data_IF_974822279921
#
_entry.id   IF_974822279921
#
_cell.length_a   1.000
_cell.length_b   1.000
_cell.length_c   1.000
_cell.angle_alpha   90.00
_cell.angle_beta   90.00
_cell.angle_gamma   90.00
#
_symmetry.space_group_name_H-M   'P 1'
#
loop_
_entity.id
_entity.type
_entity.pdbx_description
1 polymer ?
#
# COMPACT_ATOMS: atom_id res chain seq x y z
N UNK A 1 -17.13 12.61 -27.75
CA UNK A 1 -16.25 12.33 -26.42
C UNK A 1 -16.78 12.80 -25.52
N UNK A 2 -16.81 11.84 -23.78
CA UNK A 2 -17.80 11.86 -23.37
C UNK A 2 -17.00 13.09 -22.31
N UNK A 3 -17.82 14.10 -21.64
CA UNK A 3 -17.78 15.42 -20.58
C UNK A 3 -16.96 14.86 -19.56
N UNK A 4 -17.01 13.93 -19.11
CA UNK A 4 -16.86 13.59 -17.49
C UNK A 4 -15.08 12.44 -17.74
N UNK A 5 -14.72 11.81 -18.82
CA UNK A 5 -13.20 11.86 -19.23
C UNK A 5 -12.10 13.14 -19.82
N UNK A 6 -12.67 13.63 -20.22
CA UNK A 6 -12.17 14.91 -20.86
C UNK A 6 -11.82 15.72 -19.18
N UNK A 7 -12.69 15.48 -18.15
CA UNK A 7 -12.74 16.56 -17.05
C UNK A 7 -11.82 15.80 -16.30
N UNK A 8 -11.92 14.20 -15.83
CA UNK A 8 -10.42 13.91 -15.06
C UNK A 8 -9.35 14.24 -16.11
N UNK A 9 -8.57 14.11 -17.11
CA UNK A 9 -7.74 14.62 -17.40
C UNK A 9 -7.35 16.44 -17.19
N UNK A 10 -8.38 17.10 -17.60
CA UNK A 10 -7.99 18.37 -17.21
C UNK A 10 -7.86 18.77 -15.61
N UNK A 11 -8.55 17.84 -14.32
CA UNK A 11 -8.10 18.23 -13.20
C UNK A 11 -6.61 17.68 -12.71
N UNK A 12 -6.02 16.47 -13.56
CA UNK A 12 -4.56 16.22 -13.35
C UNK A 12 -3.40 16.79 -13.71
N UNK A 13 -3.74 17.62 -15.19
CA UNK A 13 -3.01 18.56 -16.01
C UNK A 13 -3.09 19.67 -15.61
N UNK A 14 -4.31 20.41 -14.73
CA UNK A 14 -4.18 21.72 -14.17
C UNK A 14 -3.95 21.85 -13.23
N UNK A 15 -5.05 22.46 -11.94
CA UNK A 15 -4.36 22.83 -10.74
C UNK A 15 -3.99 21.55 -9.77
N UNK A 16 -3.03 21.09 -9.83
CA UNK A 16 -1.96 20.45 -8.91
C UNK A 16 -2.70 19.78 -7.51
N UNK A 17 -2.65 21.12 -6.87
CA UNK A 17 -3.30 21.21 -5.33
C UNK A 17 -5.03 20.65 -5.35
N UNK A 18 -5.57 21.40 -6.56
CA UNK A 18 -7.14 20.78 -6.05
C UNK A 18 -7.09 19.42 -6.68
N UNK A 19 -6.34 18.83 -7.26
CA UNK A 19 -6.36 17.31 -7.82
C UNK A 19 -5.96 16.27 -6.88
N UNK A 20 -5.08 16.84 -6.47
CA UNK A 20 -4.48 15.89 -4.89
C UNK A 20 -5.67 15.75 -3.85
N UNK A 21 -6.22 17.00 -3.18
CA UNK A 21 -7.12 17.07 -2.34
C UNK A 21 -8.46 15.85 -2.99
N UNK A 22 -9.19 16.47 -4.56
CA UNK A 22 -9.86 15.37 -5.36
C UNK A 22 -9.64 13.98 -5.32
N UNK A 23 -8.56 13.79 -5.87
CA UNK A 23 -8.18 12.47 -5.53
C UNK A 23 -7.83 11.73 -4.71
N UNK A 24 -7.36 12.00 -3.70
CA UNK A 24 -7.26 11.68 -2.19
C UNK A 24 -8.39 11.55 -1.39
N UNK A 25 -9.65 12.40 -1.84
CA UNK A 25 -10.82 11.98 -0.78
C UNK A 25 -11.39 10.34 -1.58
N UNK A 26 -12.05 10.17 -2.63
CA UNK A 26 -12.71 8.76 -2.82
C UNK A 26 -11.09 7.62 -2.04
N UNK A 27 -10.11 7.92 -3.06
CA UNK A 27 -8.89 7.23 -2.14
C UNK A 27 -9.03 6.77 -0.41
N UNK A 28 -8.90 7.58 -0.02
CA UNK A 28 -9.51 7.47 1.82
C UNK A 28 -10.41 6.73 1.78
N UNK A 29 -11.75 6.63 0.95
CA UNK A 29 -12.84 6.12 1.35
C UNK A 29 -12.43 4.59 1.09
N UNK A 30 -11.81 4.63 -0.11
CA UNK A 30 -11.36 3.29 -0.87
C UNK A 30 -10.20 2.50 0.42
N UNK A 31 -9.68 3.00 1.03
CA UNK A 31 -8.74 2.51 2.11
C UNK A 31 -9.46 2.03 3.33
N UNK A 32 -10.56 3.04 3.51
CA UNK A 32 -11.12 2.87 4.80
C UNK A 32 -11.98 1.62 4.85
N UNK A 33 -12.55 1.18 3.29
CA UNK A 33 -13.80 0.14 3.23
C UNK A 33 -12.48 -1.44 3.30
N UNK A 34 -11.22 -0.96 2.87
CA UNK A 34 -10.21 -2.48 2.53
C UNK A 34 -10.15 -2.74 3.99
N UNK A 35 -9.89 -1.59 4.92
CA UNK A 35 -9.34 -2.00 6.06
C UNK A 35 -10.57 -2.45 6.91
N UNK A 36 -12.01 -2.11 7.15
CA UNK A 36 -13.07 -2.79 7.48
C UNK A 36 -13.20 -4.08 6.92
N UNK A 37 -13.25 -3.92 5.73
CA UNK A 37 -13.30 -5.95 5.06
C UNK A 37 -12.26 -6.74 5.94
N UNK A 38 -11.47 -6.14 5.71
CA UNK A 38 -9.96 -7.20 6.69
C UNK A 38 -10.66 -7.40 8.15
N UNK A 39 -11.05 -6.32 8.79
CA UNK A 39 -11.68 -6.92 9.80
C UNK A 39 -12.85 -7.46 10.04
N UNK A 40 -13.62 -7.78 9.41
CA UNK A 40 -15.00 -8.33 9.16
C UNK A 40 -14.68 -10.07 8.30
N UNK A 41 -13.82 -10.18 7.88
CA UNK A 41 -13.36 -11.42 7.24
C UNK A 41 -12.20 -11.92 8.30
N UNK A 42 -11.52 -11.24 8.95
CA UNK A 42 -11.14 -11.92 10.38
C UNK A 42 -11.77 -12.43 11.76
N UNK A 43 -12.93 -11.66 11.41
CA UNK A 43 -13.94 -11.86 12.63
C UNK A 43 -14.78 -13.29 12.40
N UNK A 44 -15.19 -13.82 10.76
CA UNK A 44 -15.44 -14.76 10.46
C UNK A 44 -14.86 -15.86 10.50
N UNK A 45 -13.32 -15.85 10.23
CA UNK A 45 -12.03 -16.59 10.42
C UNK A 45 -12.24 -17.31 11.79
N UNK A 46 -12.55 -16.37 12.78
CA UNK A 46 -12.11 -16.50 14.33
C UNK A 46 -13.33 -17.44 15.07
N UNK A 47 -14.43 -17.83 14.11
CA UNK A 47 -15.30 -18.38 14.25
C UNK A 47 -15.73 -20.06 14.10
N UNK A 48 -14.31 -20.06 12.86
CA UNK A 48 -14.23 -21.75 12.51
C UNK A 48 -12.41 -22.14 13.67
N UNK A 49 -12.41 -21.44 14.58
CA UNK A 49 -11.41 -22.18 15.77
C UNK A 49 -10.15 -21.89 16.16
N UNK A 50 -9.52 -22.21 16.75
CA UNK A 50 -8.38 -21.48 17.03
C UNK A 50 -7.11 -22.09 16.16
N UNK A 51 -7.99 -23.22 15.68
CA UNK A 51 -6.70 -23.69 14.19
C UNK A 51 -6.58 -23.45 13.27
N UNK A 52 -7.54 -22.78 12.84
CA UNK A 52 -8.00 -21.71 11.60
C UNK A 52 -7.03 -20.82 11.74
N UNK A 53 -7.57 -19.86 12.76
CA UNK A 53 -6.84 -18.43 13.14
C UNK A 53 -5.50 -18.73 12.97
N UNK A 54 -4.73 -19.97 13.76
CA UNK A 54 -3.44 -19.68 13.58
C UNK A 54 -2.49 -19.86 12.53
N UNK A 55 -3.57 -21.01 11.67
CA UNK A 55 -3.20 -21.08 9.81
C UNK A 55 -3.34 -19.63 8.83
N UNK A 56 -4.60 -18.86 10.03
CA UNK A 56 -3.90 -17.36 8.93
C UNK A 56 -2.84 -16.70 8.94
N UNK A 57 -2.78 -16.80 10.45
CA UNK A 57 -1.43 -16.43 11.20
C UNK A 57 0.01 -16.79 9.90
N UNK A 58 -0.03 -17.71 10.15
CA UNK A 58 0.86 -18.11 8.70
C UNK A 58 1.19 -17.98 7.33
N UNK A 59 -0.09 -18.33 7.28
CA UNK A 59 -0.47 -17.51 5.76
C UNK A 59 -0.19 -16.12 5.71
N UNK A 60 -0.60 -15.05 6.21
CA UNK A 60 -0.28 -13.68 5.84
C UNK A 60 0.84 -12.96 5.61
N UNK A 61 2.02 -13.43 6.13
CA UNK A 61 3.04 -12.55 5.43
C UNK A 61 3.09 -13.16 4.39
N UNK A 62 2.71 -14.05 3.88
CA UNK A 62 2.93 -14.70 2.47
C UNK A 62 1.87 -13.62 1.50
N UNK A 63 1.08 -13.44 1.98
CA UNK A 63 -0.13 -13.07 1.14
C UNK A 63 0.21 -11.64 0.91
N UNK A 64 0.80 -10.89 1.86
CA UNK A 64 1.31 -9.82 2.32
C UNK A 64 2.67 -9.32 1.04
N UNK A 65 3.44 -9.78 0.96
CA UNK A 65 4.29 -10.25 0.35
C UNK A 65 3.85 -10.36 -1.42
N UNK A 66 2.87 -10.75 -1.95
CA UNK A 66 2.06 -11.03 -3.02
C UNK A 66 1.26 -9.88 -3.14
N UNK A 67 0.46 -9.02 -2.17
CA UNK A 67 0.08 -7.81 -2.39
C UNK A 67 1.22 -6.74 -2.44
N UNK A 68 2.09 -6.41 -2.22
CA UNK A 68 3.31 -6.07 -2.42
C UNK A 68 3.37 -5.86 -3.88
N UNK A 69 3.43 -7.09 -4.22
CA UNK A 69 4.05 -7.39 -5.80
C UNK A 69 2.93 -6.79 -6.97
N UNK A 70 1.46 -7.01 -6.28
CA UNK A 70 0.98 -6.60 -7.02
C UNK A 70 0.30 -4.86 -6.86
N UNK A 71 0.65 -4.07 -5.58
CA UNK A 71 0.93 -2.71 -5.59
C UNK A 71 1.95 -2.38 -6.04
N UNK A 72 3.10 -2.90 -6.48
CA UNK A 72 3.87 -2.23 -6.92
C UNK A 72 4.01 -2.52 -8.64
N UNK A 73 3.04 -3.94 -9.09
CA UNK A 73 2.88 -3.67 -10.60
C UNK A 73 1.78 -2.22 -10.76
N UNK A 74 0.61 -2.29 -10.00
CA UNK A 74 -0.51 -0.75 -10.01
C UNK A 74 0.69 0.10 -10.23
N UNK A 75 1.41 0.71 -8.61
CA UNK A 75 1.82 1.70 -8.79
C UNK A 75 2.70 2.30 -10.18
N UNK A 76 3.24 1.34 -10.66
CA UNK A 76 4.28 1.07 -12.01
C UNK A 76 3.23 1.63 -12.90
N UNK A 77 2.11 0.84 -13.37
CA UNK A 77 1.04 1.20 -14.62
C UNK A 77 0.72 2.31 -13.97
N UNK A 78 0.14 3.05 -12.87
CA UNK A 78 -0.13 4.23 -12.71
C UNK A 78 1.04 5.52 -13.01
N UNK A 79 2.23 5.47 -12.89
CA UNK A 79 3.35 6.01 -12.86
C UNK A 79 3.14 6.37 -14.32
N UNK A 80 3.76 4.79 -15.13
CA UNK A 80 3.98 4.96 -16.36
C UNK A 80 2.98 5.87 -17.33
N UNK A 81 2.03 5.24 -17.29
CA UNK A 81 0.42 5.63 -17.86
C UNK A 81 0.60 7.36 -18.07
N UNK A 82 0.51 7.78 -16.05
CA UNK A 82 0.42 9.45 -15.73
C UNK A 82 1.46 10.19 -16.61
N UNK A 83 2.74 9.81 -16.95
CA UNK A 83 3.29 10.54 -17.33
C UNK A 83 3.07 10.60 -18.44
N UNK A 84 2.97 9.52 -19.68
CA UNK A 84 2.89 9.56 -20.81
C UNK A 84 1.46 10.48 -21.16
N UNK A 85 0.54 10.79 -20.18
CA UNK A 85 -0.71 11.44 -20.63
C UNK A 85 -0.01 12.83 -19.99
N UNK A 86 1.05 13.03 -19.37
CA UNK A 86 1.73 14.30 -19.01
C UNK A 86 2.62 14.90 -20.57
N UNK A 87 2.84 14.09 -20.99
CA UNK A 87 3.82 14.40 -22.01
C UNK A 87 2.73 14.35 -23.40
N UNK A 88 1.30 14.53 -23.02
CA UNK A 88 0.55 14.88 -24.38
C UNK A 88 0.75 13.37 -25.10
N UNK A 89 1.42 12.36 -24.91
CA UNK A 89 1.44 10.87 -25.89
C UNK A 89 0.52 9.97 -25.10
N UNK A 90 -0.93 10.26 -25.85
CA UNK A 90 -2.18 9.31 -25.82
C UNK A 90 -1.70 7.90 -26.36
N UNK A 91 -1.14 7.96 -27.52
CA UNK A 91 -0.51 6.88 -28.22
C UNK A 91 0.48 5.79 -27.22
N UNK A 92 1.40 7.16 -26.51
CA UNK A 92 2.16 5.77 -25.90
C UNK A 92 1.33 5.83 -24.54
N UNK A 93 0.66 6.32 -23.84
CA UNK A 93 0.29 6.10 -22.96
C UNK A 93 -0.98 4.85 -22.96
N UNK A 94 -1.71 4.51 -24.09
CA UNK A 94 -2.67 3.50 -24.52
C UNK A 94 -1.41 1.87 -24.35
N UNK A 95 -0.30 2.33 -25.06
CA UNK A 95 0.73 1.08 -24.97
C UNK A 95 1.33 0.70 -24.27
N UNK A 96 1.75 1.82 -22.75
CA UNK A 96 1.97 1.61 -21.92
C UNK A 96 0.62 0.68 -21.02
N UNK A 97 -0.46 0.94 -21.45
CA UNK A 97 -1.13 0.65 -20.50
C UNK A 97 -1.59 -1.23 -20.48
N UNK A 98 -1.64 -1.44 -21.77
CA UNK A 98 -1.61 -2.72 -22.57
C UNK A 98 -0.18 -3.33 -22.19
N UNK A 99 0.81 -2.88 -22.23
CA UNK A 99 2.14 -3.56 -21.79
C UNK A 99 2.12 -3.80 -20.31
N UNK A 100 1.60 -2.89 -19.14
CA UNK A 100 1.51 -3.01 -17.97
C UNK A 100 0.58 -3.94 -18.23
N UNK A 101 -0.58 -4.63 -18.33
CA UNK A 101 -1.73 -5.76 -18.51
C UNK A 101 -0.89 -6.90 -18.85
N UNK A 102 0.33 -6.64 -19.90
CA UNK A 102 0.98 -8.11 -20.48
C UNK A 102 1.53 -8.16 -19.17
N UNK A 103 2.46 -7.73 -18.85
CA UNK A 103 3.39 -8.04 -17.46
C UNK A 103 3.11 -8.46 -16.42
N UNK A 104 1.96 -7.60 -16.15
CA UNK A 104 1.29 -8.48 -15.13
C UNK A 104 0.24 -9.87 -15.26
N UNK A 105 0.01 -9.73 -16.01
CA UNK A 105 -0.12 -11.57 -16.55
C UNK A 105 0.88 -12.29 -16.11
N UNK A 106 1.68 -12.09 -17.06
CA UNK A 106 3.52 -12.87 -16.43
C UNK A 106 3.63 -12.92 -15.31
N UNK A 107 3.70 -11.81 -14.80
CA UNK A 107 4.24 -11.87 -13.06
C UNK A 107 3.10 -12.58 -12.52
N UNK A 108 1.73 -12.35 -12.28
CA UNK A 108 0.60 -13.47 -11.82
C UNK A 108 0.73 -15.10 -12.11
N UNK A 109 1.11 -15.56 -13.50
CA UNK A 109 0.98 -16.79 -13.99
C UNK A 109 1.97 -17.14 -13.46
N UNK A 110 3.50 -16.59 -13.27
CA UNK A 110 4.82 -16.86 -12.65
C UNK A 110 4.77 -17.35 -11.25
N UNK A 111 3.93 -16.47 -10.45
CA UNK A 111 3.49 -16.55 -8.53
C UNK A 111 2.54 -17.44 -8.58
N UNK A 112 2.04 -17.89 -9.45
CA UNK A 112 0.48 -18.68 -9.18
C UNK A 112 1.54 -19.93 -9.71
N UNK A 113 2.23 -20.16 -10.54
CA UNK A 113 2.87 -21.56 -10.80
C UNK A 113 4.14 -22.14 -9.48
N UNK A 114 4.68 -20.79 -8.91
CA UNK A 114 5.93 -21.12 -8.25
C UNK A 114 5.10 -21.48 -6.67
N UNK A 115 3.69 -20.72 -6.59
CA UNK A 115 2.77 -20.78 -5.11
C UNK A 115 2.54 -22.58 -5.40
N UNK A 116 1.23 -22.85 -6.36
CA UNK A 116 1.07 -24.01 -6.19
C UNK A 116 2.02 -25.27 -6.36
N UNK A 117 2.67 -25.28 -7.06
CA UNK A 117 4.69 -26.22 -6.69
C UNK A 117 4.84 -26.28 -5.45
N UNK A 118 5.34 -25.02 -4.73
CA UNK A 118 5.68 -25.26 -3.92
C UNK A 118 5.29 -25.08 -2.44
N UNK A 119 3.78 -25.09 -2.61
CA UNK A 119 3.12 -24.39 -1.37
C UNK A 119 2.93 -25.54 -0.71
N UNK A 120 3.37 -26.64 -0.64
CA UNK A 120 3.65 -27.55 0.73
C UNK A 120 5.17 -27.26 1.42
N UNK A 121 6.09 -27.35 0.33
CA UNK A 121 7.42 -27.43 0.78
C UNK A 121 7.51 -25.68 1.80
N UNK A 122 6.72 -24.00 1.43
CA UNK A 122 6.87 -23.27 1.82
C UNK A 122 6.16 -23.36 3.01
N UNK A 123 4.85 -24.15 3.57
CA UNK A 123 4.40 -24.18 5.06
C UNK A 123 4.64 -24.84 5.80
N UNK A 124 5.43 -25.98 5.19
CA UNK A 124 6.17 -26.51 6.11
C UNK A 124 7.64 -25.92 6.74
N UNK A 125 7.94 -25.16 5.70
CA UNK A 125 9.62 -24.36 6.20
C UNK A 125 9.22 -23.46 7.03
N UNK A 126 7.92 -22.68 6.81
CA UNK A 126 6.86 -21.74 7.56
C UNK A 126 6.94 -22.54 9.56
N UNK A 127 6.62 -23.74 9.33
CA UNK A 127 6.48 -24.28 10.24
C UNK A 127 4.72 -24.22 10.80
N UNK A 128 4.35 -24.28 9.70
CA UNK A 128 2.43 -24.55 10.27
C UNK A 128 1.99 -25.62 10.70
N UNK A 129 2.82 -27.01 10.85
CA UNK A 129 2.53 -27.84 11.95
C UNK A 129 0.94 -28.31 11.72
N UNK A 130 0.52 -28.65 12.63
CA UNK A 130 -0.80 -29.32 12.95
C UNK A 130 -2.04 -28.69 11.98
N UNK A 131 -1.93 -26.76 11.71
CA UNK A 131 -2.58 -26.44 10.95
C UNK A 131 -2.74 -26.18 9.34
N UNK A 132 -1.68 -27.16 8.80
CA UNK A 132 -1.59 -27.40 7.41
C UNK A 132 -2.81 -27.70 6.32
N UNK A 133 -3.48 -28.65 7.25
CA UNK A 133 -5.36 -28.67 6.34
C UNK A 133 -5.33 -27.30 6.09
N UNK A 134 -5.83 -26.19 6.63
CA UNK A 134 -6.11 -25.07 7.25
C UNK A 134 -5.71 -24.18 5.97
N UNK A 135 -4.15 -24.29 6.59
CA UNK A 135 -3.19 -23.35 5.60
C UNK A 135 -3.37 -23.90 4.18
N UNK A 136 -3.74 -24.60 3.68
CA UNK A 136 -3.66 -25.64 2.14
C UNK A 136 -4.93 -25.33 1.27
N UNK A 137 -5.96 -25.61 2.30
CA UNK A 137 -7.37 -24.94 1.91
C UNK A 137 -7.76 -23.63 1.97
N UNK A 138 -6.90 -22.78 2.75
CA UNK A 138 -6.90 -21.41 1.93
C UNK A 138 -6.15 -20.94 0.85
N UNK A 139 -4.95 -21.24 0.82
CA UNK A 139 -3.70 -20.68 0.10
C UNK A 139 -3.73 -21.76 -1.00
N UNK A 140 -4.44 -22.36 -1.39
CA UNK A 140 -4.50 -23.06 -3.14
C UNK A 140 -5.71 -22.38 -3.75
N UNK A 141 -6.70 -21.73 -2.68
CA UNK A 141 -7.79 -20.59 -3.35
C UNK A 141 -6.73 -19.27 -3.77
N UNK A 142 -6.81 -19.10 -2.93
CA UNK A 142 -6.11 -17.76 -2.98
C UNK A 142 -4.75 -17.55 -4.01
N UNK A 143 -3.86 -18.37 -3.87
CA UNK A 143 -2.75 -18.57 -5.10
C UNK A 143 -3.11 -18.98 -6.12
N UNK A 144 -3.70 -19.93 -5.77
CA UNK A 144 -4.18 -20.14 -7.45
C UNK A 144 -4.79 -19.42 -8.38
N UNK A 145 -6.11 -18.63 -7.99
CA UNK A 145 -6.68 -17.61 -8.54
C UNK A 145 -6.02 -16.05 -8.33
N UNK A 146 -4.52 -15.91 -7.87
CA UNK A 146 -4.10 -14.77 -7.69
C UNK A 146 -3.84 -13.91 -9.01
N UNK A 147 -4.21 -13.95 -10.04
CA UNK A 147 -4.57 -13.26 -11.19
C UNK A 147 -5.04 -12.46 -11.43
N UNK A 148 -6.67 -12.93 -10.69
CA UNK A 148 -7.71 -11.89 -10.85
C UNK A 148 -7.34 -10.86 -9.52
N UNK A 149 -6.66 -11.52 -8.53
CA UNK A 149 -6.40 -10.31 -7.17
C UNK A 149 -5.40 -8.92 -8.01
N UNK A 150 -4.15 -9.80 -8.53
CA UNK A 150 -3.46 -8.75 -9.61
C UNK A 150 -3.84 -7.91 -10.80
N UNK A 151 -5.13 -7.60 -11.31
CA UNK A 151 -6.06 -7.41 -12.30
C UNK A 151 -6.26 -6.46 -11.48
N UNK A 152 -7.25 -7.18 -10.70
CA UNK A 152 -8.32 -6.07 -9.98
C UNK A 152 -7.28 -4.71 -9.26
N UNK A 153 -6.37 -4.92 -8.87
CA UNK A 153 -5.40 -3.73 -8.64
C UNK A 153 -4.87 -2.77 -10.09
N UNK A 154 -4.23 -3.52 -10.56
CA UNK A 154 -4.04 -3.52 -12.28
C UNK A 154 -4.88 -2.11 -12.67
N UNK A 155 -6.11 -2.90 -13.09
CA UNK A 155 -7.65 -2.16 -13.51
C UNK A 155 -7.77 -0.74 -12.63
N UNK A 156 -7.68 -0.89 -11.56
CA UNK A 156 -7.76 0.02 -10.60
C UNK A 156 -7.00 0.98 -10.97
N UNK A 157 -5.31 0.87 -11.02
CA UNK A 157 -4.55 1.78 -11.21
C UNK A 157 -4.35 2.59 -12.84
N UNK A 158 -5.00 1.79 -13.74
CA UNK A 158 -5.15 2.37 -14.68
C UNK A 158 -6.48 3.60 -14.44
N UNK A 159 -7.47 3.30 -13.93
CA UNK A 159 -8.41 4.24 -13.45
C UNK A 159 -7.70 5.30 -12.98
N UNK A 160 -7.31 5.22 -11.85
CA UNK A 160 -6.06 6.37 -11.18
C UNK A 160 -5.22 6.85 -11.81
N UNK A 161 -4.37 6.60 -12.93
CA UNK A 161 -3.40 6.43 -14.01
C UNK A 161 -4.37 7.63 -14.55
N UNK A 162 -5.74 8.25 -15.03
CA UNK A 162 -6.69 8.98 -15.74
C UNK A 162 -6.89 10.30 -15.07
N UNK A 163 -6.55 10.14 -13.23
CA UNK A 163 -7.60 10.94 -12.31
C UNK A 163 -8.54 10.51 -12.41
N UNK A 164 -9.47 9.22 -12.50
CA UNK A 164 -10.87 8.69 -12.11
C UNK A 164 -10.52 7.58 -11.15
N UNK A 165 -10.39 8.31 -9.47
CA UNK A 165 -10.35 7.71 -8.49
C UNK A 165 -11.74 7.09 -8.35
N UNK A 166 -12.66 7.65 -8.87
CA UNK A 166 -14.15 7.56 -8.51
C UNK A 166 -14.70 5.89 -9.28
N UNK A 167 -14.49 5.01 -9.93
CA UNK A 167 -14.16 4.16 -11.02
C UNK A 167 -13.57 3.53 -9.97
N UNK A 168 -12.39 3.33 -9.73
CA UNK A 168 -11.41 2.52 -9.16
C UNK A 168 -12.07 2.38 -7.61
N UNK A 169 -12.30 3.38 -7.14
CA UNK A 169 -13.33 3.50 -5.61
C UNK A 169 -14.61 2.79 -5.57
N UNK A 170 -15.32 2.52 -6.43
CA UNK A 170 -16.42 2.23 -6.63
C UNK A 170 -16.46 0.26 -6.76
N UNK A 171 -15.32 0.21 -7.63
CA UNK A 171 -14.51 -1.06 -8.03
C UNK A 171 -14.26 -2.27 -6.44
N UNK A 172 -13.62 -1.42 -5.62
CA UNK A 172 -12.88 -1.61 -4.76
C UNK A 172 -13.67 -1.85 -3.55
N UNK A 173 -15.20 -0.80 -3.24
CA UNK A 173 -16.25 -0.64 -2.53
C UNK A 173 -17.18 -2.16 -3.02
N UNK A 174 -17.28 -2.43 -4.07
CA UNK A 174 -17.87 -3.77 -4.75
C UNK A 174 -17.48 -5.20 -4.20
N UNK A 175 -16.27 -5.01 -4.05
CA UNK A 175 -15.11 -6.51 -3.46
C UNK A 175 -15.95 -6.39 -2.37
N UNK A 176 -15.29 -5.55 -1.18
CA UNK A 176 -15.34 -5.04 -0.06
C UNK A 176 -16.71 -5.87 0.62
N UNK A 177 -17.79 -4.87 0.04
CA UNK A 177 -19.17 -5.36 0.25
C UNK A 177 -19.73 -6.80 -0.01
N UNK A 178 -19.35 -7.24 -1.42
CA UNK A 178 -19.32 -8.72 -2.00
C UNK A 178 -19.17 -9.62 -1.13
N UNK A 179 -17.32 -9.17 -0.20
CA UNK A 179 -16.95 -10.30 0.45
C UNK A 179 -17.72 -10.58 1.71
N UNK A 180 -17.71 -9.62 2.46
CA UNK A 180 -18.40 -9.27 3.46
C UNK A 180 -19.48 -9.66 3.61
N UNK A 181 -20.16 -10.40 2.40
CA UNK A 181 -22.11 -11.17 2.53
C UNK A 181 -21.32 -12.19 2.02
N UNK A 182 -20.18 -12.79 1.02
CA UNK A 182 -20.22 -14.33 0.70
C UNK A 182 -19.64 -14.75 1.69
N UNK A 183 -18.53 -13.99 2.63
CA UNK A 183 -17.94 -14.64 3.66
C UNK A 183 -18.88 -15.69 4.82
N UNK A 184 -19.88 -15.24 5.16
CA UNK A 184 -20.55 -16.01 6.24
C UNK A 184 -21.31 -17.43 5.10
N UNK A 185 -21.67 -17.04 4.21
CA UNK A 185 -21.72 -17.69 3.33
C UNK A 185 -21.68 -19.36 2.83
N UNK A 186 -19.93 -18.85 1.97
CA UNK A 186 -19.38 -19.66 1.99
C UNK A 186 -18.48 -20.93 3.22
N UNK A 187 -18.07 -19.87 4.01
CA UNK A 187 -17.44 -20.71 5.59
C UNK A 187 -18.59 -21.65 6.06
N UNK A 188 -19.39 -20.95 6.40
CA UNK A 188 -20.73 -21.71 7.37
C UNK A 188 -22.00 -22.20 6.65
N UNK A 189 -22.89 -21.75 5.68
CA UNK A 189 -23.88 -22.21 4.74
C UNK A 189 -23.37 -23.35 4.28
N UNK A 190 -22.47 -22.92 3.59
CA UNK A 190 -21.84 -24.04 2.33
C UNK A 190 -20.89 -24.78 2.86
N UNK A 191 -20.42 -24.58 4.34
CA UNK A 191 -19.48 -25.51 5.23
C UNK A 191 -18.34 -25.50 4.58
N UNK A 192 -17.47 -24.64 3.42
CA UNK A 192 -16.43 -24.54 3.10
C UNK A 192 -15.18 -24.47 4.34
N UNK A 193 -15.37 -23.73 5.47
CA UNK A 193 -14.49 -23.46 6.31
C UNK A 193 -13.38 -22.51 5.63
N UNK A 194 -12.11 -22.31 5.92
CA UNK A 194 -11.09 -22.26 5.28
C UNK A 194 -11.08 -21.63 3.83
N UNK A 195 -11.54 -22.45 3.03
CA UNK A 195 -11.28 -22.52 1.50
C UNK A 195 -12.70 -21.31 1.45
N UNK A 196 -13.80 -21.31 1.96
CA UNK A 196 -14.78 -20.69 1.78
C UNK A 196 -14.42 -19.24 1.93
N UNK A 197 -13.70 -18.48 3.39
CA UNK A 197 -12.98 -17.24 3.21
C UNK A 197 -12.09 -17.03 1.91
N UNK A 198 -11.26 -17.98 1.39
CA UNK A 198 -10.66 -17.56 0.23
C UNK A 198 -11.17 -17.25 -1.11
N UNK A 199 -12.52 -18.83 -1.27
CA UNK A 199 -13.54 -18.08 -2.63
C UNK A 199 -14.59 -16.91 -2.46
N UNK A 200 -14.88 -16.29 -1.45
CA UNK A 200 -15.05 -14.74 -1.11
C UNK A 200 -13.84 -13.67 -1.59
N UNK A 201 -13.10 -14.04 -1.23
CA UNK A 201 -12.23 -12.84 -1.61
C UNK A 201 -12.03 -13.24 -3.31
N UNK A 202 -11.99 -14.33 -3.77
CA UNK A 202 -11.37 -14.58 -5.18
C UNK A 202 -12.84 -14.22 -6.01
N UNK A 203 -14.06 -14.26 -5.82
CA UNK A 203 -14.78 -13.94 -6.19
C UNK A 203 -15.17 -12.48 -6.15
N UNK A 204 -15.40 -12.15 -4.97
CA UNK A 204 -15.93 -10.59 -4.92
C UNK A 204 -14.37 -10.24 -6.14
N UNK A 205 -13.71 -9.84 -5.81
CA UNK A 205 -12.19 -9.44 -6.86
C UNK A 205 -12.71 -9.86 -7.96
N UNK A 206 -13.00 -11.15 -8.17
CA UNK A 206 -13.44 -11.59 -9.69
C UNK A 206 -14.46 -10.86 -10.34
N UNK A 207 -15.80 -10.04 -9.40
CA UNK A 207 -16.75 -9.22 -9.80
C UNK A 207 -15.95 -8.16 -10.21
N UNK A 208 -15.81 -7.46 -9.49
CA UNK A 208 -14.77 -6.29 -9.52
C UNK A 208 -13.86 -5.76 -10.76
N UNK A 209 -13.37 -6.71 -11.30
CA UNK A 209 -12.57 -6.69 -12.33
C UNK A 209 -13.70 -6.99 -13.60
N UNK A 210 -14.58 -7.54 -13.35
CA UNK A 210 -15.88 -7.95 -14.30
C UNK A 210 -16.16 -6.77 -14.99
N UNK A 211 -16.80 -5.99 -13.85
CA UNK A 211 -17.49 -4.56 -13.88
C UNK A 211 -16.17 -4.01 -14.25
N UNK A 212 -15.04 -3.66 -13.65
CA UNK A 212 -14.31 -2.82 -14.39
C UNK A 212 -13.71 -2.96 -16.15
N UNK A 213 -13.55 -4.21 -16.37
CA UNK A 213 -13.78 -4.70 -17.72
C UNK A 213 -14.97 -4.47 -18.55
N UNK A 214 -16.00 -4.23 -17.79
CA UNK A 214 -17.04 -4.28 -18.86
C UNK A 214 -17.35 -1.97 -18.58
N UNK A 215 -17.02 -1.74 -17.98
CA UNK A 215 -16.54 -0.14 -17.90
C UNK A 215 -15.53 0.25 -19.30
N UNK A 216 -14.55 -0.37 -19.22
CA UNK A 216 -13.29 -0.11 -20.18
C UNK A 216 -13.27 -0.40 -21.62
N UNK A 217 -14.44 -1.66 -21.78
CA UNK A 217 -14.47 -1.89 -23.13
C UNK A 217 -16.02 -1.92 -23.60
N UNK A 218 -16.94 -1.68 -22.54
CA UNK A 218 -18.53 -1.70 -23.51
C UNK A 218 -18.73 -0.32 -23.02
N UNK A 219 -18.76 0.62 -21.85
CA UNK A 219 -19.20 1.68 -21.56
C UNK A 219 -18.07 2.76 -22.38
N UNK A 220 -16.99 2.39 -22.49
CA UNK A 220 -15.85 2.89 -22.74
C UNK A 220 -15.89 4.27 -21.72
N UNK A 221 -15.87 3.85 -20.19
CA UNK A 221 -15.66 4.98 -19.62
C UNK A 221 -13.93 5.84 -19.41
N UNK A 222 -12.71 4.86 -19.82
CA UNK A 222 -11.49 5.23 -20.09
C UNK A 222 -11.45 6.26 -21.71
N UNK A 223 -10.59 6.80 -20.99
CA UNK A 223 -10.05 8.06 -21.82
C UNK A 223 -9.26 7.52 -22.85
N UNK A 224 -8.08 6.37 -22.38
CA UNK A 224 -7.50 5.28 -22.89
C UNK A 224 -8.32 4.78 -23.68
N UNK A 225 -7.63 4.33 -25.07
CA UNK A 225 -8.40 3.44 -26.00
C UNK A 225 -7.51 1.55 -25.74
N UNK A 226 -7.76 0.84 -24.73
CA UNK A 226 -7.20 -0.28 -24.62
C UNK A 226 -7.26 -1.49 -25.92
N UNK A 227 -7.78 -0.59 -27.04
CA UNK A 227 -7.45 -2.13 -28.12
C UNK A 227 -6.03 -2.66 -28.70
N UNK A 228 -6.31 -3.68 -28.29
CA UNK A 228 -5.05 -4.99 -28.84
C UNK A 228 -4.85 -3.85 -30.18
N UNK A 229 -5.62 -3.63 -31.14
CA UNK A 229 -4.50 -2.70 -32.57
C UNK A 229 -3.66 -1.69 -31.70
N UNK A 230 -3.70 -1.28 -30.73
CA UNK A 230 -3.08 0.16 -30.35
C UNK A 230 -1.55 -0.47 -29.83
N UNK A 231 -1.70 -1.71 -29.47
CA UNK A 231 -0.19 -2.57 -29.09
C UNK A 231 0.81 -2.28 -29.83
N UNK A 232 2.19 -1.74 -29.65
CA UNK A 232 3.29 -2.40 -30.52
C UNK A 232 4.20 -2.24 -28.96
N UNK A 233 5.10 -3.94 -29.12
CA UNK A 233 6.18 -4.43 -28.44
C UNK A 233 7.02 -3.26 -28.42
N UNK A 234 7.20 -3.25 -26.84
CA UNK A 234 8.37 -1.74 -26.84
C UNK A 234 8.91 -2.38 -25.54
N UNK A 235 10.47 -3.02 -25.72
CA UNK A 235 11.35 -3.46 -24.34
C UNK A 235 11.23 -2.03 -23.77
N UNK A 236 11.44 -1.16 -23.70
CA UNK A 236 11.92 -0.07 -22.84
C UNK A 236 10.77 -0.22 -21.88
N UNK A 237 9.45 -0.04 -22.72
CA UNK A 237 7.99 0.32 -21.67
C UNK A 237 7.79 -1.21 -20.69
N UNK A 238 8.93 -2.46 -21.20
CA UNK A 238 8.81 -3.70 -19.82
C UNK A 238 10.10 -3.27 -18.78
N UNK A 239 10.77 -2.84 -19.37
CA UNK A 239 11.74 -1.96 -18.47
C UNK A 239 11.58 -1.02 -17.47
N UNK A 240 11.24 -0.09 -18.14
CA UNK A 240 10.62 0.99 -17.18
C UNK A 240 9.64 0.64 -16.20
N UNK A 241 8.58 -0.11 -16.56
CA UNK A 241 7.60 -0.76 -15.66
C UNK A 241 8.19 -1.66 -14.39
N UNK A 242 9.03 -2.87 -14.94
CA UNK A 242 10.02 -3.46 -14.48
C UNK A 242 10.86 -2.83 -13.07
N UNK A 243 11.38 -1.32 -13.23
CA UNK A 243 11.99 -0.54 -12.81
C UNK A 243 10.96 0.07 -11.53
N UNK A 244 9.68 0.67 -11.38
CA UNK A 244 9.24 0.63 -10.59
C UNK A 244 8.79 -0.06 -9.98
N UNK A 245 7.83 -1.28 -10.71
CA UNK A 245 7.24 -2.49 -10.24
C UNK A 245 8.12 -3.16 -8.75
N UNK A 246 9.15 -3.63 -9.14
CA UNK A 246 10.23 -4.74 -8.68
C UNK A 246 10.62 -3.54 -6.91
N UNK A 247 11.08 -2.71 -7.06
CA UNK A 247 11.72 -1.78 -6.05
C UNK A 247 10.38 -1.78 -4.70
N UNK A 248 9.14 -1.36 -5.82
CA UNK A 248 7.95 -1.16 -4.71
C UNK A 248 7.49 -2.08 -4.11
N UNK A 249 7.28 -2.99 -5.00
CA UNK A 249 6.92 -4.54 -4.29
C UNK A 249 8.28 -4.72 -3.13
N UNK A 250 9.43 -4.83 -3.36
CA UNK A 250 10.40 -5.15 -2.20
C UNK A 250 10.37 -4.01 -1.08
N UNK A 251 9.28 -2.45 -1.65
CA UNK A 251 9.19 -1.90 -0.15
C UNK A 251 8.56 -2.40 0.91
N UNK A 252 7.29 -3.46 0.66
CA UNK A 252 6.40 -3.66 1.56
C UNK A 252 7.04 -4.75 2.35
N UNK A 253 8.27 -5.85 1.53
CA UNK A 253 8.62 -6.73 2.66
C UNK A 253 9.80 -6.36 3.20
N UNK A 254 10.71 -4.97 2.60
CA UNK A 254 11.34 -4.34 4.07
C UNK A 254 10.90 -3.52 5.14
N UNK A 255 9.13 -3.24 4.87
CA UNK A 255 8.44 -2.91 6.07
C UNK A 255 8.12 -4.09 7.36
N UNK A 256 7.73 -4.99 6.37
CA UNK A 256 7.66 -6.06 7.60
C UNK A 256 8.49 -6.65 7.57
N UNK A 257 10.12 -6.81 7.52
CA UNK A 257 11.14 -7.00 7.84
C UNK A 257 11.41 -6.64 9.36
N UNK A 258 11.45 -4.96 8.66
CA UNK A 258 11.59 -4.12 9.69
C UNK A 258 10.72 -4.40 11.07
N UNK A 259 9.57 -4.61 11.24
CA UNK A 259 8.49 -4.94 12.28
C UNK A 259 8.86 -6.03 13.06
N UNK A 260 9.15 -7.22 12.04
CA UNK A 260 9.67 -8.71 13.05
C UNK A 260 11.04 -8.61 13.71
N UNK A 261 11.89 -7.01 13.29
CA UNK A 261 13.37 -6.77 13.89
C UNK A 261 13.17 -6.36 15.06
N UNK A 262 11.98 -5.03 14.98
CA UNK A 262 11.83 -4.55 16.33
C UNK A 262 10.68 -5.38 17.32
N UNK A 263 9.91 -6.07 16.96
CA UNK A 263 9.44 -7.28 18.00
C UNK A 263 10.22 -8.12 18.64
N UNK A 264 11.25 -8.53 17.86
CA UNK A 264 12.31 -8.95 18.49
C UNK A 264 13.41 -8.04 19.30
N UNK A 265 13.76 -6.99 19.02
CA UNK A 265 14.21 -6.03 20.11
C UNK A 265 13.48 -5.91 21.17
N UNK A 266 11.91 -5.82 21.20
CA UNK A 266 10.99 -5.38 22.28
C UNK A 266 11.04 -6.92 23.03
N UNK A 267 11.20 -8.05 22.45
CA UNK A 267 10.77 -9.38 23.33
C UNK A 267 12.24 -9.30 24.52
N UNK A 268 13.66 -8.97 23.60
CA UNK A 268 14.72 -8.97 24.61
C UNK A 268 14.49 -7.96 25.78
N UNK A 269 13.94 -6.61 25.72
CA UNK A 269 13.85 -5.24 26.57
C UNK A 269 12.90 -5.83 27.39
N UNK A 270 12.09 -5.68 26.72
CA UNK A 270 10.47 -5.76 27.59
C UNK A 270 9.29 -7.30 27.89
N UNK A 271 9.93 -8.00 27.39
CA UNK A 271 9.29 -9.70 26.85
C UNK A 271 7.57 -9.15 25.85
N UNK A 272 7.27 -10.39 26.24
CA UNK A 272 5.79 -10.49 25.14
C UNK A 272 4.82 -9.33 25.35
N UNK A 273 4.98 -8.70 26.45
CA UNK A 273 3.84 -7.38 27.01
C UNK A 273 4.21 -6.10 26.57
N UNK A 274 5.61 -5.65 26.13
CA UNK A 274 5.98 -4.77 25.17
C UNK A 274 5.60 -5.25 23.87
N UNK A 275 5.79 -6.19 23.41
CA UNK A 275 5.33 -6.29 22.08
C UNK A 275 4.13 -6.48 21.63
N UNK A 276 2.94 -6.79 22.70
CA UNK A 276 1.44 -6.81 23.12
C UNK A 276 0.92 -5.19 22.66
N UNK A 277 2.25 -4.29 23.34
CA UNK A 277 2.00 -3.02 23.74
C UNK A 277 1.79 -2.19 22.28
N UNK A 278 3.15 -2.30 21.85
CA UNK A 278 3.61 -1.99 20.43
C UNK A 278 2.59 -2.15 19.47
N UNK A 279 2.18 -3.41 19.08
CA UNK A 279 1.37 -3.67 17.86
C UNK A 279 -0.02 -3.31 18.49
N UNK A 280 -0.58 -2.94 19.56
CA UNK A 280 -1.92 -2.66 19.70
C UNK A 280 -1.79 -1.10 18.82
N UNK A 281 -0.36 -0.36 19.70
CA UNK A 281 -0.25 1.06 19.30
C UNK A 281 -0.32 1.19 17.66
N UNK A 282 0.47 0.50 17.36
CA UNK A 282 0.89 -0.05 15.65
C UNK A 282 -0.35 0.18 14.99
N UNK A 283 -1.59 -0.46 15.21
CA UNK A 283 -2.67 -0.81 14.61
C UNK A 283 -3.33 0.68 14.52
N UNK A 284 -3.53 0.92 15.98
CA UNK A 284 -4.14 2.72 16.32
C UNK A 284 -3.38 3.84 15.05
N UNK A 285 -2.18 3.66 14.63
CA UNK A 285 -1.18 4.32 14.49
C UNK A 285 -1.32 4.22 12.77
N UNK A 286 -1.87 2.81 12.17
CA UNK A 286 -1.95 2.48 10.67
C UNK A 286 -3.64 3.49 10.53
N UNK A 287 -4.62 3.54 11.39
CA UNK A 287 -5.93 3.81 11.00
C UNK A 287 -5.74 5.80 11.07
N UNK A 288 -4.74 6.13 11.63
CA UNK A 288 -4.37 7.18 11.76
C UNK A 288 -3.53 7.84 10.48
N UNK A 289 -2.82 7.15 9.54
CA UNK A 289 -2.29 7.13 8.53
C UNK A 289 -2.48 6.84 6.81
N UNK A 290 -4.47 5.94 7.27
CA UNK A 290 -4.90 6.20 5.80
C UNK A 290 -4.89 7.45 4.95
N UNK A 291 -4.73 8.43 5.91
CA UNK A 291 -5.30 10.03 4.54
C UNK A 291 -3.75 9.90 3.83
N UNK A 292 -2.44 9.53 4.54
CA UNK A 292 -1.56 10.23 4.24
C UNK A 292 -1.39 9.00 3.39
N UNK A 293 -1.74 7.60 3.01
CA UNK A 293 -1.74 6.75 2.20
C UNK A 293 -2.27 7.29 1.10
N UNK A 294 -3.59 7.57 1.26
CA UNK A 294 -4.67 8.11 0.16
C UNK A 294 -3.81 9.39 -0.84
N UNK A 295 -3.49 10.35 0.10
CA UNK A 295 -2.65 11.39 -0.77
C UNK A 295 -0.99 11.22 -1.56
N UNK A 296 -0.62 9.47 -0.95
CA UNK A 296 0.37 8.98 -1.24
C UNK A 296 -0.01 8.84 -2.62
N UNK A 297 -1.15 8.08 -2.62
CA UNK A 297 -1.55 7.16 -4.22
C UNK A 297 -1.78 8.80 -5.35
N UNK A 298 -2.77 9.54 -4.66
CA UNK A 298 -3.02 10.96 -5.41
C UNK A 298 -1.89 11.67 -6.36
N UNK A 299 -0.37 11.70 -5.23
CA UNK A 299 0.41 11.89 -5.49
C UNK A 299 1.42 11.76 -6.97
N UNK A 300 1.14 9.94 -6.97
CA UNK A 300 1.89 9.00 -7.72
C UNK A 300 1.70 9.48 -9.00
N UNK A 301 0.12 10.10 -9.41
CA UNK A 301 -0.52 10.43 -10.69
C UNK A 301 -0.07 11.94 -10.67
N UNK A 302 -0.58 12.73 -10.05
CA UNK A 302 -0.26 14.12 -10.15
C UNK A 302 1.11 14.30 -10.32
N UNK A 303 2.34 13.79 -9.65
CA UNK A 303 3.74 14.60 -10.21
C UNK A 303 4.11 13.19 -11.38
N UNK A 304 3.46 12.31 -11.53
CA UNK A 304 3.73 11.10 -12.82
C UNK A 304 3.33 12.56 -13.94
N UNK A 305 2.33 13.01 -14.21
CA UNK A 305 1.59 14.21 -15.13
C UNK A 305 2.81 15.69 -15.33
N UNK A 306 2.93 16.13 -13.85
CA UNK A 306 3.90 17.22 -13.99
C UNK A 306 5.39 16.89 -14.38
N UNK A 307 6.06 15.25 -14.06
CA UNK A 307 7.06 15.05 -14.73
C UNK A 307 7.17 14.63 -16.06
N UNK A 308 5.97 14.18 -16.81
CA UNK A 308 5.72 13.84 -18.38
C UNK A 308 6.09 15.22 -19.26
N UNK A 309 5.22 16.31 -18.56
CA UNK A 309 5.03 17.82 -19.33
C UNK A 309 6.49 17.98 -19.41
N UNK A 310 7.56 17.74 -18.03
CA UNK A 310 8.10 18.51 -17.57
C UNK A 310 8.10 19.82 -16.93
N UNK A 311 7.28 19.96 -16.21
CA UNK A 311 7.02 20.78 -15.59
C UNK A 311 7.45 20.64 -14.00
N UNK A 312 8.62 21.54 -13.99
CA UNK A 312 9.65 21.42 -12.76
C UNK A 312 9.17 21.79 -11.54
N UNK A 313 8.13 23.27 -11.78
CA UNK A 313 7.61 23.97 -10.74
C UNK A 313 5.66 22.99 -10.32
N UNK A 314 5.16 22.27 -11.31
CA UNK A 314 3.79 22.16 -10.44
C UNK A 314 4.41 20.39 -9.92
N UNK A 315 6.26 20.09 -10.13
CA UNK A 315 6.66 18.66 -9.60
C UNK A 315 6.48 19.22 -7.80
N UNK A 316 7.07 20.14 -7.87
CA UNK A 316 7.56 21.26 -6.90
C UNK A 316 6.23 21.60 -5.84
N UNK A 317 5.14 21.99 -6.80
CA UNK A 317 4.01 22.04 -5.92
C UNK A 317 3.29 20.84 -5.13
N UNK A 318 3.38 19.89 -6.13
CA UNK A 318 2.21 18.81 -5.80
C UNK A 318 3.11 17.77 -4.88
N UNK A 319 4.94 17.88 -4.81
CA UNK A 319 5.66 17.45 -3.48
C UNK A 319 5.25 18.07 -2.03
N UNK A 320 5.74 19.26 -2.47
CA UNK A 320 5.61 20.13 -1.12
C UNK A 320 4.28 20.52 -0.39
N UNK A 321 3.11 20.34 -1.46
CA UNK A 321 1.65 20.60 -0.53
C UNK A 321 1.10 19.24 -0.29
N UNK A 322 1.98 17.91 -0.88
CA UNK A 322 0.68 16.93 -0.32
C UNK A 322 2.05 16.52 0.96
N UNK A 323 3.02 16.75 1.18
CA UNK A 323 3.66 17.02 2.39
C UNK A 323 3.37 17.42 3.46
N UNK A 324 2.99 19.11 3.38
CA UNK A 324 2.25 20.01 3.78
C UNK A 324 0.56 19.84 4.52
N UNK A 325 -0.22 19.12 3.62
CA UNK A 325 -1.32 18.44 3.96
C UNK A 325 -1.37 17.49 4.67
N UNK A 326 -0.54 16.54 4.46
CA UNK A 326 -0.16 15.03 5.15
C UNK A 326 0.28 15.29 6.45
N UNK A 327 0.93 16.30 6.57
CA UNK A 327 1.80 17.07 8.11
C UNK A 327 0.85 17.27 9.09
N UNK A 328 -0.43 18.50 8.51
CA UNK A 328 -1.50 18.48 9.41
C UNK A 328 -2.47 18.02 9.55
N UNK A 329 -2.94 16.73 8.57
CA UNK A 329 -3.70 15.24 9.14
C UNK A 329 -2.68 14.85 10.39
N UNK A 330 -1.86 14.44 10.27
CA UNK A 330 -0.85 14.10 11.11
C UNK A 330 -0.80 14.42 12.30
N UNK A 331 -0.79 15.90 12.36
CA UNK A 331 -0.81 16.42 13.67
C UNK A 331 -2.15 16.49 14.36
N UNK A 332 -2.89 16.79 13.44
CA UNK A 332 -4.61 16.34 13.79
C UNK A 332 -4.40 14.43 14.35
N UNK A 333 -4.26 13.84 13.95
CA UNK A 333 -4.51 12.45 14.37
C UNK A 333 -3.43 11.96 15.76
N UNK A 334 -2.40 12.70 15.52
CA UNK A 334 -1.56 12.57 16.84
C UNK A 334 -1.97 12.97 18.20
N UNK A 335 -2.33 14.22 17.65
CA UNK A 335 -3.56 14.73 18.81
C UNK A 335 -4.74 14.21 19.53
N UNK A 336 -5.19 13.75 18.25
CA UNK A 336 -6.32 12.61 18.62
C UNK A 336 -6.30 10.90 19.59
N UNK A 337 -5.51 10.66 18.67
CA UNK A 337 -4.58 9.23 19.65
C UNK A 337 -4.10 9.67 20.48
N UNK A 338 -3.36 10.41 21.06
CA UNK A 338 -2.97 11.26 22.73
C UNK A 338 -4.18 11.61 23.42
N UNK A 339 -5.12 12.49 22.63
CA UNK A 339 -6.15 13.04 23.68
C UNK A 339 -7.03 11.51 24.14
N UNK A 340 -7.47 10.77 23.23
CA UNK A 340 -7.97 9.54 23.66
C UNK A 340 -7.46 8.54 24.00
N UNK A 341 -5.90 8.51 24.52
CA UNK A 341 -5.30 7.31 24.69
C UNK A 341 -5.95 6.34 25.56
N UNK A 342 -6.96 7.20 26.88
CA UNK A 342 -6.89 6.00 27.96
C UNK A 342 -8.19 4.89 27.12
N UNK A 343 -9.17 6.56 26.54
CA UNK A 343 -10.38 5.48 25.86
C UNK A 343 -9.86 4.15 24.80
N UNK A 344 -9.08 4.48 24.31
CA UNK A 344 -8.67 3.61 23.27
C UNK A 344 -8.31 2.31 24.06
N UNK A 345 -7.61 2.56 24.84
CA UNK A 345 -6.91 1.11 26.10
C UNK A 345 -7.68 0.60 26.27
N UNK A 346 -8.99 1.13 27.08
CA UNK A 346 -10.23 0.27 27.00
C UNK A 346 -10.71 -0.47 26.29
N UNK A 347 -10.62 -0.29 24.78
CA UNK A 347 -11.13 -1.35 24.19
C UNK A 347 -10.20 -2.54 23.56
N UNK A 348 -8.93 -2.87 24.12
CA UNK A 348 -8.10 -3.40 23.86
C UNK A 348 -7.89 -4.18 25.55
N UNK A 349 -8.71 -3.77 26.66
CA UNK A 349 -8.31 -4.12 28.13
C UNK A 349 -9.60 -4.74 28.71
N UNK A 350 -10.84 -5.01 27.51
CA UNK A 350 -12.26 -5.60 28.27
C UNK A 350 -12.42 -7.13 29.06
N UNK A 351 -10.73 -7.65 29.07
CA UNK A 351 -11.04 -8.91 29.79
C UNK A 351 -9.46 -8.77 30.45
N UNK A 352 -10.15 -9.02 32.16
CA UNK A 352 -8.99 -9.60 33.18
C UNK A 352 -7.57 -9.81 32.75
N UNK A 353 -7.23 -10.55 31.95
CA UNK A 353 -5.75 -10.89 31.73
C UNK A 353 -5.26 -9.77 30.62
N UNK A 354 -5.92 -8.76 30.35
CA UNK A 354 -5.29 -7.43 29.51
C UNK A 354 -5.79 -6.22 30.32
N UNK A 355 -6.22 -6.05 31.56
CA UNK A 355 -6.71 -4.70 32.06
C UNK A 355 -5.14 -4.67 32.77
N UNK A 356 -4.11 -5.41 33.06
CA UNK A 356 -2.50 -4.84 33.38
C UNK A 356 -2.03 -3.99 32.33
N UNK A 357 -2.77 -4.46 30.54
CA UNK A 357 -1.67 -3.80 29.87
C UNK A 357 -2.37 -2.34 29.47
N UNK A 358 -3.83 -2.14 30.09
CA UNK A 358 -4.19 -0.55 30.25
C UNK A 358 -3.21 0.53 30.06
N UNK A 359 -2.91 0.59 31.30
CA UNK A 359 -2.18 1.57 32.00
C UNK A 359 -0.58 1.55 30.79
N UNK A 360 -0.41 0.78 30.24
CA UNK A 360 1.11 0.63 29.75
C UNK A 360 0.55 0.88 28.19
N UNK A 361 -0.84 0.47 27.62
CA UNK A 361 -1.04 1.33 26.40
C UNK A 361 -1.39 2.73 26.34
N UNK A 362 -2.19 2.80 27.63
CA UNK A 362 -2.16 4.70 27.84
C UNK A 362 -1.37 5.43 27.63
N UNK A 363 -0.02 4.93 28.10
CA UNK A 363 1.19 5.74 28.35
C UNK A 363 1.84 5.64 27.23
N UNK A 364 1.84 4.32 26.57
CA UNK A 364 2.79 4.42 25.01
C UNK A 364 2.34 4.79 23.91
N UNK A 365 0.63 5.17 23.62
CA UNK A 365 0.33 5.64 22.69
C UNK A 365 0.74 7.16 22.39
N UNK A 366 0.66 8.12 23.01
CA UNK A 366 1.26 9.36 22.71
C UNK A 366 2.44 9.54 22.59
N UNK A 367 3.28 8.34 22.89
CA UNK A 367 4.90 8.49 22.46
C UNK A 367 5.05 7.46 20.97
N UNK A 368 4.22 6.83 20.70
CA UNK A 368 4.06 5.97 19.59
C UNK A 368 3.45 6.84 18.64
N UNK A 369 2.61 7.53 18.74
CA UNK A 369 2.06 8.59 17.69
C UNK A 369 2.81 9.36 17.48
N UNK A 370 4.17 10.60 18.45
CA UNK A 370 4.94 11.06 17.21
C UNK A 370 5.64 10.33 15.89
N UNK A 371 5.55 9.23 15.66
CA UNK A 371 5.58 8.09 14.56
C UNK A 371 5.25 8.85 13.51
N UNK A 372 3.67 9.31 13.19
CA UNK A 372 2.63 10.07 12.61
C UNK A 372 3.54 11.35 12.06
N UNK A 373 4.00 11.78 12.56
CA UNK A 373 4.82 13.07 12.36
C UNK A 373 6.24 12.91 11.00
N UNK A 374 6.52 11.68 11.05
CA UNK A 374 7.71 11.48 10.31
C UNK A 374 7.24 10.90 8.89
N UNK A 375 5.98 10.54 8.65
CA UNK A 375 5.68 9.75 7.43
C UNK A 375 5.30 10.72 6.25
N UNK A 376 4.92 11.78 6.13
CA UNK A 376 4.65 12.63 5.01
C UNK A 376 5.89 13.23 4.62
N UNK A 377 6.94 13.35 5.27
CA UNK A 377 8.60 13.08 4.88
C UNK A 377 8.66 12.23 3.66
N UNK A 378 8.38 11.12 4.38
CA UNK A 378 8.83 9.54 3.64
C UNK A 378 8.14 9.33 3.05
N UNK A 379 6.88 8.82 3.45
CA UNK A 379 5.96 8.43 2.29
C UNK A 379 5.06 9.45 0.89
N UNK A 380 5.19 10.65 1.03
CA UNK A 380 5.22 11.46 0.02
C UNK A 380 6.27 11.80 -0.94
N UNK A 381 7.65 11.32 -0.42
CA UNK A 381 9.36 11.15 -1.38
C UNK A 381 9.17 9.86 -1.99
N UNK A 382 9.08 8.73 -1.62
CA UNK A 382 8.69 7.82 -2.09
C UNK A 382 7.39 8.23 -3.20
N UNK A 383 6.84 8.05 -2.73
CA UNK A 383 5.46 8.40 -3.79
C UNK A 383 5.86 9.27 -4.96
N UNK A 384 6.60 10.45 -4.65
CA UNK A 384 7.15 11.17 -5.68
C UNK A 384 8.41 10.68 -6.94
N UNK A 385 8.83 9.84 -6.07
CA UNK A 385 10.01 9.07 -6.67
C UNK A 385 8.92 7.88 -7.81
N UNK A 386 8.17 7.38 -7.30
CA UNK A 386 7.71 6.65 -8.33
C UNK A 386 6.46 6.81 -9.20
N UNK A 387 5.49 8.01 -8.80
CA UNK A 387 5.16 9.19 -10.02
C UNK A 387 6.30 9.61 -10.94
N UNK A 388 7.61 9.70 -10.68
CA UNK A 388 8.89 10.42 -11.97
C UNK A 388 9.29 9.00 -12.21
N UNK A 389 8.89 7.65 -11.91
CA UNK A 389 9.54 6.78 -12.73
C UNK A 389 10.96 6.35 -12.04
N UNK A 390 11.01 6.75 -10.88
CA UNK A 390 12.69 6.29 -9.97
C UNK A 390 12.31 4.99 -9.01
N UNK A 391 11.74 4.02 -9.37
CA UNK A 391 11.17 3.22 -8.50
C UNK A 391 12.64 2.62 -7.77
N UNK A 392 13.61 2.87 -7.88
CA UNK A 392 15.10 2.72 -7.06
C UNK A 392 15.30 3.43 -6.13
N UNK A 393 15.27 4.77 -6.19
CA UNK A 393 15.18 6.18 -5.39
C UNK A 393 14.12 5.85 -4.32
N UNK A 394 13.23 5.42 -4.86
CA UNK A 394 11.60 5.04 -3.65
C UNK A 394 12.27 4.07 -3.09
N UNK A 395 12.80 3.01 -3.52
CA UNK A 395 13.32 1.99 -2.60
C UNK A 395 14.08 2.32 -1.88
N UNK A 396 15.21 3.27 -1.71
CA UNK A 396 16.66 3.50 -1.58
C UNK A 396 15.97 4.26 -0.11
N UNK A 397 15.09 4.86 -0.40
CA UNK A 397 14.39 6.57 0.76
C UNK A 397 13.95 5.25 1.82
N UNK A 398 13.15 3.94 1.27
CA UNK A 398 12.51 3.10 2.35
C UNK A 398 13.68 2.21 3.15
N UNK A 399 14.21 1.70 2.21
CA UNK A 399 15.49 1.25 3.07
C UNK A 399 16.76 1.64 4.07
N UNK A 400 16.85 3.18 3.34
CA UNK A 400 17.61 4.35 4.61
C UNK A 400 16.53 4.21 5.76
N UNK A 401 15.20 4.28 5.83
CA UNK A 401 14.29 4.97 6.68
C UNK A 401 13.99 3.85 7.56
N UNK A 402 13.18 2.83 6.76
CA UNK A 402 12.89 1.71 8.08
C UNK A 402 14.15 0.54 8.16
N UNK A 403 14.89 0.23 7.23
CA UNK A 403 15.79 -0.54 7.69
C UNK A 403 17.12 -0.31 8.40
N UNK A 404 17.60 0.50 7.49
CA UNK A 404 18.50 1.07 8.57
C UNK A 404 19.07 2.24 9.46
N UNK A 405 18.03 3.26 9.56
CA UNK A 405 18.23 3.89 10.29
C UNK A 405 17.46 3.84 11.54
N UNK A 406 16.09 2.87 11.40
CA UNK A 406 14.98 2.63 12.42
C UNK A 406 15.64 1.70 13.70
N UNK A 407 16.52 0.68 12.84
CA UNK A 407 17.39 -0.57 13.65
C UNK A 407 18.56 -0.11 14.22
N UNK A 408 19.30 1.16 13.43
CA UNK A 408 20.53 1.63 14.26
C UNK A 408 20.07 2.10 15.71
N UNK A 409 19.45 2.77 15.21
CA UNK A 409 18.51 3.89 16.49
C UNK A 409 17.75 3.42 17.21
N UNK A 410 17.22 2.21 17.01
CA UNK A 410 16.59 1.44 18.25
C UNK A 410 17.22 0.45 18.97
N UNK A 411 18.55 -0.12 18.29
CA UNK A 411 19.54 -0.75 19.17
C UNK A 411 20.17 0.42 19.67
N UNK A 412 20.92 1.39 19.22
CA UNK A 412 21.64 2.22 20.16
C UNK A 412 21.18 3.03 21.40
N UNK A 413 19.92 3.48 21.11
CA UNK A 413 19.14 4.00 22.44
C UNK A 413 18.54 3.26 23.37
N UNK A 414 18.30 1.56 23.10
CA UNK A 414 17.64 0.52 23.51
C UNK A 414 18.89 -0.42 24.37
N UNK A 415 19.93 -0.45 23.86
CA UNK A 415 21.06 -1.58 24.44
C UNK A 415 22.38 -0.52 24.60
N UNK A 416 22.62 0.23 23.72
CA UNK A 416 24.09 0.79 24.19
C UNK A 416 23.69 2.36 24.99
N UNK A 417 22.77 3.03 25.02
CA UNK A 417 22.47 4.13 26.16
C UNK A 417 21.52 3.13 27.57
N UNK A 418 21.22 1.86 27.04
CA UNK A 418 20.25 1.46 28.18
C UNK A 418 18.65 2.04 28.73
N UNK A 419 18.18 2.52 27.61
CA UNK A 419 16.65 2.79 27.58
C UNK A 419 15.90 1.82 27.92
N UNK A 420 16.15 1.00 26.96
CA UNK A 420 15.33 -0.07 27.21
C UNK A 420 14.22 -0.22 26.12
N UNK A 421 12.80 -0.58 26.74
CA UNK A 421 11.76 -0.19 25.68
C UNK A 421 11.01 1.08 24.97
N UNK A 422 11.45 2.06 25.58
CA UNK A 422 11.22 3.41 25.07
C UNK A 422 12.65 3.77 24.49
N UNK A 423 14.29 2.95 24.44
CA UNK A 423 14.84 3.21 23.41
C UNK A 423 14.40 2.63 22.14
N UNK A 424 13.57 1.81 22.48
CA UNK A 424 13.10 1.25 20.68
C UNK A 424 11.99 2.35 20.20
N UNK A 425 11.07 2.51 20.80
CA UNK A 425 10.08 3.34 20.71
C UNK A 425 11.34 4.76 19.99
N UNK A 426 11.41 5.55 20.85
CA UNK A 426 12.66 6.76 20.21
C UNK A 426 13.25 6.51 19.13
N UNK A 427 14.08 5.15 19.12
CA UNK A 427 14.59 5.14 17.91
C UNK A 427 13.74 4.72 16.45
N UNK A 428 12.86 4.15 16.87
CA UNK A 428 11.98 3.99 15.81
C UNK A 428 11.29 4.76 14.97
N UNK A 429 11.19 6.36 16.08
CA UNK A 429 10.53 7.58 15.21
C UNK A 429 11.31 8.28 15.16
N UNK A 430 12.72 8.33 15.73
CA UNK A 430 14.01 8.83 15.04
C UNK A 430 14.20 8.73 13.91
N UNK A 431 14.67 7.31 13.59
CA UNK A 431 14.87 6.75 12.40
C UNK A 431 13.88 7.37 11.36
N UNK A 432 12.79 6.94 11.35
CA UNK A 432 11.76 7.52 10.37
C UNK A 432 11.42 8.81 9.87
N UNK A 433 12.09 9.63 11.21
CA UNK A 433 11.69 11.00 10.88
C UNK A 433 13.21 11.63 10.15
N UNK A 434 14.42 11.22 10.58
CA UNK A 434 15.66 11.26 9.80
C UNK A 434 16.08 10.78 8.37
N UNK A 435 15.36 9.83 8.54
CA UNK A 435 14.89 8.69 6.85
C UNK A 435 13.80 9.61 6.00
N UNK A 436 13.07 10.12 6.50
CA UNK A 436 12.26 11.06 6.19
C UNK A 436 12.79 12.44 5.32
N UNK A 437 12.95 13.21 6.96
CA UNK A 437 13.51 14.44 5.96
C UNK A 437 14.93 14.86 4.87
N UNK A 438 15.62 13.49 5.02
CA UNK A 438 16.46 13.02 3.91
C UNK A 438 15.63 12.64 2.33
N UNK A 439 14.75 11.77 2.24
CA UNK A 439 14.12 11.36 1.56
C UNK A 439 13.04 12.75 0.74
N UNK A 440 12.71 13.59 1.68
CA UNK A 440 12.33 15.26 1.53
C UNK A 440 13.22 15.73 0.83
N UNK A 441 14.47 16.46 1.04
CA UNK A 441 16.13 16.98 0.76
C UNK A 441 15.69 16.43 -0.59
N UNK A 442 16.42 14.96 -1.18
CA UNK A 442 16.56 14.36 -1.87
C UNK A 442 15.58 14.67 -3.00
N UNK A 443 14.07 14.72 -2.76
CA UNK A 443 13.58 14.96 -4.14
C UNK A 443 13.76 16.31 -4.35
N UNK A 444 13.62 17.28 -3.49
CA UNK A 444 13.89 18.62 -3.81
C UNK A 444 15.10 19.04 -4.69
N UNK A 445 16.41 18.00 -4.58
CA UNK A 445 17.62 18.29 -4.86
C UNK A 445 17.44 17.66 -6.33
N UNK A 446 16.36 16.72 -6.57
CA UNK A 446 16.18 15.77 -7.74
C UNK A 446 15.35 16.74 -9.05
N UNK A 447 14.51 17.22 -8.18
CA UNK A 447 13.56 18.48 -9.32
C UNK A 447 14.51 19.65 -9.67
N UNK A 448 15.51 20.30 -8.64
CA UNK A 448 16.42 21.24 -8.97
C UNK A 448 17.54 20.54 -10.24
N UNK A 449 18.00 19.75 -9.66
CA UNK A 449 18.54 18.97 -10.85
C UNK A 449 18.04 18.65 -12.75
N UNK A 450 16.80 17.92 -12.75
CA UNK A 450 16.24 17.84 -13.05
C UNK A 450 15.70 19.21 -13.86
N UNK A 451 15.32 20.27 -13.58
CA UNK A 451 15.47 21.73 -13.81
C UNK A 451 16.37 21.98 -14.73
N UNK A 452 17.51 22.26 -14.18
CA UNK A 452 18.94 21.83 -14.92
C UNK A 452 19.14 21.85 -16.10
N UNK A 453 18.91 20.35 -16.13
CA UNK A 453 18.88 19.55 -17.83
C UNK A 453 17.90 19.78 -18.23
N UNK A 454 16.78 20.43 -18.23
CA UNK A 454 16.09 20.50 -19.37
C UNK A 454 16.38 21.98 -19.94
N UNK A 455 16.76 22.90 -18.94
CA UNK A 455 17.72 24.28 -19.63
C UNK A 455 18.60 24.21 -20.98
N UNK A 456 19.83 22.96 -19.84
CA UNK A 456 20.52 22.58 -20.89
C UNK A 456 20.73 22.02 -22.17
N UNK A 457 19.25 21.24 -22.11
CA UNK A 457 18.78 20.98 -23.67
C UNK A 457 17.99 21.32 -24.06
N UNK A 458 17.69 23.06 -24.25
CA UNK A 458 17.03 23.69 -24.55
C UNK A 458 17.70 25.18 -25.09
N UNK A 459 19.07 25.19 -24.61
CA UNK A 459 20.34 25.95 -25.43
C UNK A 459 21.20 25.29 -26.36
#
# INVERSE_FOLDING_TARGET
MNEEKTKNIELITGNHKKAIVKLAYPMFFTLFLMMIYNFVDSIWVVGLGPEALAAIGFVSPLYWVLLGISNGVGASANSLIARNIGANDYNQANNAALHSILLSTIIAVIITVIMLVFMVPILNLIGVGSTIQYAMDYSYVVFGFMIILVFEELLSSIFRAEGDMHHATIAIAITAITNILLDPLFIYVFNLGMAGAAWATVISSALACIIMIYWIWVKKKLYLDLSPKNFSFQKNLITENLQIALPSSLETTISSSMMMILNSMLIIVGGYAAVGVFNVGMNIITLGTLPVSAIGVAVITVVGVAYGSKNTENMKITHSYGVKICLGICVLSMILISVFAPQIALLFSYNNASSSLTSQITNTLPILSLYIISLPFGAISTMTFQGCGKGVNSLLITLLRYFILNIIFAYLFSFVCGWGVNGVYAGFILGSLVGGLFGYAWVKLFIRKFKKSLVKNSS
#
